data_IF_507726717858
#
_entry.id   IF_507726717858
#
_cell.length_a   1.000
_cell.length_b   1.000
_cell.length_c   1.000
_cell.angle_alpha   90.00
_cell.angle_beta   90.00
_cell.angle_gamma   90.00
#
_symmetry.space_group_name_H-M   'P 1'
#
loop_
_entity.id
_entity.type
_entity.pdbx_description
1 polymer ?
#
# COMPACT_ATOMS: atom_id res chain seq x y z
N UNK A 1 -21.60 15.11 10.08
CA UNK A 1 -20.19 15.56 10.28
C UNK A 1 -18.95 14.51 10.88
N UNK A 2 -19.90 13.95 11.80
CA UNK A 2 -19.14 13.38 12.91
C UNK A 2 -18.62 11.72 11.53
N UNK A 3 -19.17 10.92 11.13
CA UNK A 3 -19.06 9.73 9.84
C UNK A 3 -18.10 10.18 8.74
N UNK A 4 -17.82 11.78 8.51
CA UNK A 4 -17.39 11.82 7.53
C UNK A 4 -15.77 12.16 7.97
N UNK A 5 -15.72 12.88 9.42
CA UNK A 5 -14.38 12.90 10.05
C UNK A 5 -13.98 11.45 10.64
N UNK A 6 -14.69 10.50 11.10
CA UNK A 6 -14.47 8.94 11.45
C UNK A 6 -13.62 8.92 10.25
N UNK A 7 -14.42 8.85 8.48
CA UNK A 7 -13.93 8.63 7.42
C UNK A 7 -13.00 8.63 7.29
N UNK A 8 -12.22 10.36 7.03
CA UNK A 8 -11.15 10.54 7.02
C UNK A 8 -9.86 10.08 7.75
N UNK A 9 -10.06 10.08 9.07
CA UNK A 9 -9.51 9.40 9.83
C UNK A 9 -8.80 7.94 9.54
N UNK A 10 -9.87 7.38 9.49
CA UNK A 10 -9.70 6.17 9.05
C UNK A 10 -8.73 6.02 7.64
N UNK A 11 -8.83 6.99 6.49
CA UNK A 11 -8.01 6.92 5.69
C UNK A 11 -6.54 7.49 5.91
N UNK A 12 -6.31 8.33 6.64
CA UNK A 12 -4.80 8.66 7.05
C UNK A 12 -4.83 8.11 8.12
N UNK A 13 -5.11 7.53 8.53
CA UNK A 13 -4.39 6.22 9.86
C UNK A 13 -3.87 5.15 9.40
N UNK A 14 -4.44 4.89 8.17
CA UNK A 14 -4.24 3.30 7.04
C UNK A 14 -2.72 4.00 6.44
N UNK A 15 -2.77 4.98 6.19
CA UNK A 15 -1.36 5.30 5.56
C UNK A 15 -0.13 5.57 6.49
N UNK A 16 -0.94 5.97 7.70
CA UNK A 16 0.38 6.12 8.47
C UNK A 16 0.81 5.38 8.77
N UNK A 17 -0.12 3.70 9.00
CA UNK A 17 0.63 2.61 8.68
C UNK A 17 1.02 1.91 8.04
N UNK A 18 0.30 1.81 7.28
CA UNK A 18 1.30 1.46 5.98
C UNK A 18 2.64 2.16 5.95
N UNK A 19 3.06 3.35 5.83
CA UNK A 19 4.36 3.96 6.32
C UNK A 19 4.93 3.40 6.89
N UNK A 20 4.49 2.83 8.50
CA UNK A 20 5.19 2.54 9.54
C UNK A 20 5.94 1.01 9.63
N UNK A 21 4.94 0.08 8.71
CA UNK A 21 4.79 -1.05 8.51
C UNK A 21 6.25 -0.95 7.20
N UNK A 22 5.97 -0.30 6.64
CA UNK A 22 8.09 -0.09 5.51
C UNK A 22 8.81 0.29 6.37
N UNK A 23 8.69 1.31 7.39
CA UNK A 23 10.00 1.67 7.81
C UNK A 23 10.18 0.57 9.25
N UNK A 24 9.23 -0.12 9.58
CA UNK A 24 9.59 -1.22 10.61
C UNK A 24 10.23 -1.95 9.35
N UNK A 25 10.14 -2.76 8.43
CA UNK A 25 10.78 -3.73 7.54
C UNK A 25 11.74 -3.41 7.04
N UNK A 26 11.71 -2.34 6.54
CA UNK A 26 13.31 -1.48 6.34
C UNK A 26 14.29 -1.33 7.20
N UNK A 27 13.75 -1.40 9.00
CA UNK A 27 14.74 -1.15 10.13
C UNK A 27 15.19 -2.97 10.39
N UNK A 28 14.07 -3.59 10.46
CA UNK A 28 14.17 -5.12 10.83
C UNK A 28 14.48 -6.00 9.98
N UNK A 29 14.43 -6.04 8.60
CA UNK A 29 14.72 -6.71 7.53
C UNK A 29 15.29 -5.86 5.78
N UNK A 30 16.42 -5.51 6.09
CA UNK A 30 16.79 -4.69 4.74
C UNK A 30 16.44 -5.69 3.41
N UNK A 31 17.22 -6.95 3.51
CA UNK A 31 17.08 -7.87 2.28
C UNK A 31 15.89 -8.45 1.95
N UNK A 32 14.92 -7.86 2.90
CA UNK A 32 13.49 -8.13 2.35
C UNK A 32 12.87 -6.96 1.83
N UNK A 33 13.20 -5.72 2.30
CA UNK A 33 12.96 -4.78 1.48
C UNK A 33 13.78 -4.09 0.08
N UNK A 34 15.13 -4.91 -0.14
CA UNK A 34 15.46 -4.91 -1.49
C UNK A 34 15.24 -5.66 -2.32
N UNK A 35 14.57 -7.12 -1.88
CA UNK A 35 13.75 -8.10 -2.52
C UNK A 35 12.56 -7.08 -3.08
N UNK A 36 11.87 -6.44 -2.12
CA UNK A 36 10.55 -6.13 -2.82
C UNK A 36 10.67 -4.69 -3.63
N UNK A 37 11.61 -3.88 -3.69
CA UNK A 37 12.57 -2.75 -4.33
C UNK A 37 12.06 -3.57 -6.04
N UNK A 38 13.11 -4.82 -5.96
CA UNK A 38 13.60 -5.85 -7.02
C UNK A 38 11.79 -6.21 -7.56
N UNK A 39 10.96 -6.58 -6.77
CA UNK A 39 10.04 -7.16 -7.53
C UNK A 39 8.75 -5.87 -7.71
N UNK A 40 8.78 -5.02 -6.96
CA UNK A 40 8.31 -3.42 -7.56
C UNK A 40 8.79 -3.09 -8.97
N UNK A 41 10.51 -3.11 -9.65
CA UNK A 41 10.84 -2.90 -10.72
C UNK A 41 10.31 -3.87 -11.70
N UNK A 42 10.82 -5.10 -11.43
CA UNK A 42 9.81 -5.95 -12.17
C UNK A 42 8.29 -6.20 -12.61
N UNK A 43 7.57 -5.37 -11.78
CA UNK A 43 6.29 -5.49 -11.93
C UNK A 43 5.79 -3.66 -12.82
N UNK A 44 6.47 -2.59 -12.65
CA UNK A 44 6.96 -1.53 -13.16
C UNK A 44 7.34 -2.21 -14.84
N UNK A 45 8.10 -3.07 -15.22
CA UNK A 45 8.83 -3.46 -16.47
C UNK A 45 7.93 -4.24 -17.01
N UNK A 46 7.00 -4.90 -16.00
CA UNK A 46 5.61 -5.89 -16.60
C UNK A 46 4.33 -4.64 -17.19
N UNK A 47 4.22 -3.65 -16.78
CA UNK A 47 3.34 -2.82 -16.75
C UNK A 47 3.21 -2.51 -18.39
N UNK A 48 4.84 -1.31 -18.10
CA UNK A 48 5.41 -0.46 -19.17
C UNK A 48 5.83 -1.05 -20.76
N UNK A 49 5.80 -2.58 -20.11
CA UNK A 49 6.18 -3.93 -21.59
C UNK A 49 5.01 -3.60 -22.53
N UNK A 50 3.68 -3.57 -21.67
CA UNK A 50 2.18 -3.81 -22.25
C UNK A 50 2.00 -3.25 -23.65
N UNK A 51 2.54 -2.41 -24.69
CA UNK A 51 2.97 -1.58 -25.55
C UNK A 51 1.88 -1.10 -25.57
N UNK A 52 2.15 0.24 -24.57
CA UNK A 52 1.12 1.18 -24.37
C UNK A 52 2.32 2.49 -25.17
N UNK A 53 1.73 3.31 -26.03
CA UNK A 53 1.94 4.45 -26.71
C UNK A 53 3.27 5.02 -25.91
N UNK A 54 4.46 5.33 -26.62
CA UNK A 54 5.25 6.14 -25.44
C UNK A 54 4.83 7.44 -25.07
N UNK A 55 3.85 7.67 -25.56
CA UNK A 55 3.36 9.03 -24.81
C UNK A 55 2.82 9.16 -23.42
N UNK A 56 2.18 7.72 -23.01
CA UNK A 56 2.04 7.06 -21.72
C UNK A 56 2.88 6.37 -21.02
N UNK A 57 3.56 6.20 -21.90
CA UNK A 57 4.89 5.72 -20.56
C UNK A 57 5.57 6.97 -19.90
N UNK A 58 5.48 7.79 -20.39
CA UNK A 58 6.50 9.13 -19.70
C UNK A 58 5.65 9.39 -18.63
N UNK A 59 4.60 9.65 -18.81
CA UNK A 59 3.37 9.73 -17.79
C UNK A 59 3.43 8.77 -16.63
N UNK A 60 3.44 7.50 -16.92
CA UNK A 60 3.73 6.29 -15.97
C UNK A 60 5.15 6.01 -15.45
N UNK A 61 6.16 6.51 -16.14
CA UNK A 61 7.70 6.36 -15.54
C UNK A 61 7.60 7.49 -14.82
N UNK A 62 6.89 8.46 -14.58
CA UNK A 62 6.81 9.70 -13.50
C UNK A 62 6.18 9.58 -12.23
N UNK A 63 4.63 8.64 -12.63
CA UNK A 63 3.82 8.27 -11.49
C UNK A 63 4.14 7.19 -10.89
N UNK A 64 4.80 6.14 -11.51
CA UNK A 64 5.32 5.02 -10.84
C UNK A 64 6.66 5.24 -10.56
N UNK A 65 7.10 6.15 -9.24
CA UNK A 65 8.11 5.45 -8.65
C UNK A 65 8.35 4.04 -8.10
N UNK A 66 9.36 4.09 -7.73
CA UNK A 66 9.22 2.39 -7.36
C UNK A 66 9.09 2.35 -5.72
N UNK A 67 9.32 3.51 -4.89
CA UNK A 67 8.98 3.98 -3.38
C UNK A 67 7.99 4.22 -3.18
N UNK A 68 6.94 4.36 -4.54
CA UNK A 68 5.60 5.03 -4.59
C UNK A 68 4.44 3.33 -4.30
N UNK A 69 5.14 2.56 -5.28
CA UNK A 69 4.46 1.43 -5.25
C UNK A 69 4.28 0.63 -4.29
N UNK A 70 5.66 0.53 -3.70
CA UNK A 70 6.10 -0.16 -2.60
C UNK A 70 5.18 0.09 -1.42
N UNK A 71 5.08 1.80 -1.01
CA UNK A 71 4.28 2.09 0.04
C UNK A 71 2.42 1.62 -0.58
N UNK A 72 2.62 2.07 -1.97
CA UNK A 72 0.86 1.54 -1.97
C UNK A 72 0.64 0.06 -1.43
N UNK A 73 1.58 -0.66 -2.18
CA UNK A 73 1.85 -2.21 -1.68
C UNK A 73 1.53 -2.86 0.05
N UNK A 74 2.58 -1.68 0.90
CA UNK A 74 2.88 -2.26 1.87
C UNK A 74 1.30 -1.52 2.55
N UNK A 75 0.75 -0.34 2.08
CA UNK A 75 -0.74 0.37 2.78
C UNK A 75 -1.66 -0.63 2.33
N UNK A 76 -1.88 -2.10 1.23
CA UNK A 76 -2.92 -2.51 1.08
C UNK A 76 -2.75 -4.07 2.07
N UNK A 77 -1.42 -3.96 2.15
CA UNK A 77 -0.93 -5.34 3.08
C UNK A 77 -1.61 -4.72 4.46
N UNK A 78 -1.44 -3.69 5.07
CA UNK A 78 -1.37 -3.02 6.47
C UNK A 78 -3.24 -2.89 6.43
N UNK A 79 -3.74 -2.62 5.35
CA UNK A 79 -5.13 -2.46 5.19
C UNK A 79 -5.88 -4.07 5.55
N UNK A 80 -5.45 -5.05 4.41
CA UNK A 80 -6.10 -6.44 4.98
C UNK A 80 -5.54 -6.91 6.51
N UNK A 81 -4.43 -6.70 6.90
CA UNK A 81 -4.23 -7.36 8.60
C UNK A 81 -5.39 -6.37 9.53
N UNK A 82 -5.27 -4.72 9.46
CA UNK A 82 -6.67 -4.28 9.75
C UNK A 82 -7.94 -4.95 9.40
N UNK A 83 -8.20 -5.50 8.44
CA UNK A 83 -9.75 -5.86 8.19
C UNK A 83 -9.86 -6.99 9.34
N UNK A 84 -8.86 -7.90 8.92
CA UNK A 84 -8.52 -9.31 9.55
C UNK A 84 -8.95 -9.12 11.21
N UNK A 85 -8.14 -8.00 11.32
CA UNK A 85 -8.10 -7.43 13.13
C UNK A 85 -9.44 -7.00 13.18
N UNK A 86 -9.81 -6.45 13.04
CA UNK A 86 -11.40 -5.33 12.87
C UNK A 86 -12.77 -6.36 12.66
N UNK A 87 -12.35 -7.70 12.10
CA UNK A 87 -13.16 -8.42 11.78
C UNK A 87 -13.73 -9.42 13.03
N UNK A 88 -13.43 -9.95 13.77
CA UNK A 88 -13.97 -10.13 15.10
C UNK A 88 -14.80 -8.89 16.12
N UNK A 89 -14.20 -7.52 15.94
CA UNK A 89 -14.90 -6.60 16.65
C UNK A 89 -15.82 -6.47 15.84
N UNK A 90 -16.29 -6.59 14.37
CA UNK A 90 -17.43 -5.96 13.98
C UNK A 90 -18.45 -7.22 14.26
N UNK A 91 -18.27 -8.89 14.51
CA UNK A 91 -18.61 -9.73 14.39
C UNK A 91 -19.50 -9.49 16.03
N UNK A 92 -18.74 -9.22 17.39
CA UNK A 92 -19.06 -9.16 18.65
C UNK A 92 -20.20 -7.91 18.49
N UNK A 93 -20.23 -7.07 17.63
CA UNK A 93 -20.91 -5.99 17.59
C UNK A 93 -22.19 -6.27 16.90
N UNK A 94 -22.43 -7.05 16.02
CA UNK A 94 -23.57 -7.71 15.57
C UNK A 94 -24.44 -8.84 16.57
N UNK A 95 -23.85 -9.17 17.56
CA UNK A 95 -24.42 -9.97 18.82
C UNK A 95 -24.73 -9.20 19.64
N UNK A 96 -25.06 -8.30 19.72
CA UNK A 96 -25.30 -7.59 20.58
C UNK A 96 -26.48 -6.81 20.24
#
# INVERSE_FOLDING_TARGET
MLRFLLSIGNIVFSLILGALLMAVVAIYSPETLSMMLGWARSFKALITSTGLNPKYNIWLELLLEERQLLLMFFTVIARIILAVVAYPIILLREKT
#
